data_IF_658747045773
#
_entry.id   IF_658747045773
#
_cell.length_a   1.000
_cell.length_b   1.000
_cell.length_c   1.000
_cell.angle_alpha   90.00
_cell.angle_beta   90.00
_cell.angle_gamma   90.00
#
_symmetry.space_group_name_H-M   'P 1'
#
loop_
_entity.id
_entity.type
_entity.pdbx_description
1 polymer ?
#
# COMPACT_ATOMS: atom_id res chain seq x y z
N UNK A 1 -19.22 -0.10 -22.01
CA UNK A 1 -17.77 -0.53 -22.33
C UNK A 1 -17.53 -1.51 -21.16
N UNK A 2 -16.91 -2.67 -21.63
CA UNK A 2 -16.46 -3.57 -20.20
C UNK A 2 -15.22 -3.47 -19.61
N UNK A 3 -14.80 -2.30 -19.86
CA UNK A 3 -13.33 -1.69 -19.97
C UNK A 3 -12.40 -2.31 -18.41
N UNK A 4 -13.22 -2.11 -17.64
CA UNK A 4 -12.97 -2.66 -16.52
C UNK A 4 -13.13 -3.82 -16.32
N UNK A 5 -14.20 -4.71 -16.55
CA UNK A 5 -13.64 -6.13 -16.35
C UNK A 5 -13.01 -6.76 -17.32
N UNK A 6 -12.33 -6.26 -18.40
CA UNK A 6 -11.67 -6.88 -19.48
C UNK A 6 -10.23 -6.43 -18.88
N UNK A 7 -10.22 -5.49 -18.38
CA UNK A 7 -8.68 -5.18 -17.36
C UNK A 7 -8.32 -5.82 -16.19
N UNK A 8 -9.55 -6.27 -15.53
CA UNK A 8 -9.66 -7.26 -14.35
C UNK A 8 -8.89 -8.94 -15.26
N UNK A 9 -9.56 -9.07 -15.98
CA UNK A 9 -9.14 -10.19 -16.89
C UNK A 9 -7.65 -10.36 -17.10
N UNK A 10 -7.37 -9.55 -17.92
CA UNK A 10 -6.08 -9.35 -18.31
C UNK A 10 -4.88 -9.54 -17.13
N UNK A 11 -5.26 -8.77 -15.96
CA UNK A 11 -3.97 -8.60 -15.04
C UNK A 11 -4.65 -9.95 -14.29
N UNK A 12 -5.35 -10.76 -13.87
CA UNK A 12 -5.70 -11.95 -13.66
C UNK A 12 -4.93 -13.19 -14.67
N UNK A 13 -5.04 -12.67 -15.80
CA UNK A 13 -4.30 -14.13 -16.47
C UNK A 13 -2.49 -13.69 -16.60
N UNK A 14 -2.19 -12.33 -16.41
CA UNK A 14 -0.98 -12.38 -16.26
C UNK A 14 -0.57 -12.87 -14.93
N UNK A 15 -1.18 -12.62 -13.76
CA UNK A 15 -0.96 -12.75 -12.50
C UNK A 15 -0.67 -14.78 -12.38
N UNK A 16 -1.87 -15.48 -13.25
CA UNK A 16 -1.83 -16.81 -13.19
C UNK A 16 -0.49 -17.47 -14.02
N UNK A 17 -0.26 -16.59 -14.77
CA UNK A 17 1.10 -17.29 -16.00
C UNK A 17 2.28 -16.69 -15.28
N UNK A 18 2.29 -15.56 -14.01
CA UNK A 18 2.94 -15.39 -13.34
C UNK A 18 3.61 -16.59 -12.21
N UNK A 19 2.55 -17.14 -11.74
CA UNK A 19 2.08 -17.81 -10.87
C UNK A 19 2.69 -19.27 -11.39
N UNK A 20 2.56 -19.95 -12.70
CA UNK A 20 2.59 -21.19 -13.21
C UNK A 20 4.15 -21.32 -13.44
N UNK A 21 4.70 -20.09 -14.29
CA UNK A 21 6.14 -19.75 -14.35
C UNK A 21 7.31 -19.92 -12.91
N UNK A 22 6.98 -19.26 -11.94
CA UNK A 22 7.34 -19.70 -11.06
C UNK A 22 7.35 -21.66 -10.22
N UNK A 23 6.47 -22.16 -10.53
CA UNK A 23 6.15 -23.54 -10.54
C UNK A 23 8.23 -24.38 -11.60
N UNK A 24 7.94 -23.62 -12.32
CA UNK A 24 9.13 -24.29 -13.36
C UNK A 24 9.98 -23.98 -13.38
N UNK A 25 10.61 -23.09 -12.47
CA UNK A 25 11.97 -22.97 -11.75
C UNK A 25 12.29 -22.70 -10.77
N UNK A 26 11.55 -23.43 -9.82
CA UNK A 26 12.33 -24.31 -8.37
C UNK A 26 13.16 -25.11 -8.26
N UNK A 27 14.43 -24.89 -9.00
CA UNK A 27 15.46 -25.80 -8.73
C UNK A 27 16.60 -25.19 -8.67
N UNK A 28 16.89 -24.35 -7.39
CA UNK A 28 18.36 -24.54 -7.06
C UNK A 28 19.10 -22.82 -6.75
N UNK A 29 18.01 -22.04 -6.57
CA UNK A 29 18.86 -20.78 -6.23
C UNK A 29 18.46 -20.29 -4.54
N UNK A 30 19.87 -20.14 -3.76
CA UNK A 30 19.78 -19.61 -2.48
C UNK A 30 20.42 -17.74 -2.47
N UNK A 31 19.15 -17.21 -2.82
CA UNK A 31 18.63 -15.94 -2.91
C UNK A 31 18.12 -15.90 -2.04
N UNK A 32 17.89 -14.19 -1.47
CA UNK A 32 16.90 -13.79 -0.30
C UNK A 32 15.69 -14.15 -0.86
N UNK A 33 14.74 -13.79 -0.10
CA UNK A 33 13.49 -14.06 -0.96
C UNK A 33 13.36 -13.04 -1.63
N UNK A 34 12.97 -13.43 -2.48
CA UNK A 34 12.59 -12.02 -3.73
C UNK A 34 11.12 -12.00 -3.88
N UNK A 35 10.21 -10.98 -3.67
CA UNK A 35 8.90 -11.19 -4.21
C UNK A 35 8.49 -12.30 -5.48
N UNK A 36 7.28 -13.14 -5.20
CA UNK A 36 7.17 -13.53 -6.58
C UNK A 36 7.18 -12.58 -7.29
N UNK A 37 6.88 -12.61 -9.19
CA UNK A 37 6.82 -11.70 -10.19
C UNK A 37 4.94 -11.32 -9.67
N UNK A 38 5.27 -10.00 -9.66
CA UNK A 38 3.91 -9.31 -9.20
C UNK A 38 3.23 -7.97 -10.77
N UNK A 39 2.40 -8.29 -11.08
CA UNK A 39 1.50 -7.86 -12.21
C UNK A 39 1.09 -6.15 -11.74
N UNK A 40 1.70 -5.01 -12.44
CA UNK A 40 1.53 -3.66 -12.02
C UNK A 40 0.14 -3.03 -12.24
N UNK A 41 -1.00 -2.77 -11.99
CA UNK A 41 -2.01 -2.55 -12.49
C UNK A 41 -2.40 -1.08 -12.37
N UNK A 42 -2.07 0.22 -13.01
CA UNK A 42 -1.67 1.10 -12.86
C UNK A 42 -3.08 2.01 -13.57
N UNK A 43 -3.36 3.21 -13.00
CA UNK A 43 -4.77 4.17 -13.33
C UNK A 43 -4.52 5.46 -13.27
N UNK A 44 -5.30 6.61 -14.01
CA UNK A 44 -4.99 8.07 -13.98
C UNK A 44 -5.59 9.10 -12.73
N UNK A 45 -6.26 7.78 -11.80
CA UNK A 45 -6.67 8.92 -10.86
C UNK A 45 -7.17 7.64 -9.65
N UNK A 46 -7.31 7.83 -8.55
CA UNK A 46 -7.82 6.94 -7.42
C UNK A 46 -9.18 6.34 -7.26
N UNK A 47 -10.27 6.63 -8.34
CA UNK A 47 -11.63 6.37 -8.17
C UNK A 47 -11.54 4.90 -9.41
N UNK A 48 -10.57 5.27 -10.44
CA UNK A 48 -10.34 4.55 -11.55
C UNK A 48 -9.62 3.12 -10.97
N UNK A 49 -9.08 3.41 -10.14
CA UNK A 49 -8.34 2.29 -9.78
C UNK A 49 -9.10 1.44 -8.38
N UNK A 50 -9.61 2.05 -7.28
CA UNK A 50 -10.21 1.45 -6.56
C UNK A 50 -11.35 0.54 -6.91
N UNK A 51 -12.11 1.09 -8.16
CA UNK A 51 -12.97 0.27 -8.60
C UNK A 51 -12.52 -0.82 -9.42
N UNK A 52 -11.11 -0.74 -9.80
CA UNK A 52 -10.51 -2.13 -10.19
C UNK A 52 -10.12 -3.37 -9.10
N UNK A 53 -9.49 -2.62 -7.74
CA UNK A 53 -9.60 -3.15 -6.90
C UNK A 53 -10.67 -3.78 -6.37
N UNK A 54 -11.88 -3.21 -6.59
CA UNK A 54 -13.07 -3.97 -5.69
C UNK A 54 -13.81 -4.88 -6.43
N UNK A 55 -13.41 -4.81 -7.65
CA UNK A 55 -13.68 -6.60 -8.60
C UNK A 55 -12.16 -7.57 -8.08
N UNK A 56 -10.91 -6.76 -8.19
CA UNK A 56 -10.09 -8.02 -7.42
C UNK A 56 -10.60 -9.36 -6.31
N UNK A 57 -10.44 -7.93 -5.34
CA UNK A 57 -11.17 -8.46 -4.33
C UNK A 57 -11.98 -9.85 -4.10
N UNK A 58 -12.76 -9.83 -5.28
CA UNK A 58 -14.12 -10.79 -5.41
C UNK A 58 -13.41 -11.90 -6.00
N UNK A 59 -12.23 -11.71 -6.84
CA UNK A 59 -12.03 -13.35 -7.42
C UNK A 59 -11.09 -13.81 -6.53
N UNK A 60 -11.94 -15.40 -6.06
CA UNK A 60 -11.18 -16.07 -5.31
C UNK A 60 -9.78 -16.23 -5.66
N UNK A 61 -8.44 -16.59 -4.47
CA UNK A 61 -7.23 -16.76 -4.31
C UNK A 61 -6.11 -16.03 -4.97
N UNK A 62 -7.16 -14.68 -5.78
CA UNK A 62 -6.35 -13.67 -5.99
C UNK A 62 -6.05 -12.71 -5.21
N UNK A 63 -4.47 -12.26 -4.31
CA UNK A 63 -4.03 -11.56 -3.79
C UNK A 63 -3.27 -10.15 -4.59
N UNK A 64 -3.69 -9.25 -3.64
CA UNK A 64 -3.66 -7.74 -4.54
C UNK A 64 -3.53 -6.64 -3.34
N UNK A 65 -2.44 -5.77 -3.31
CA UNK A 65 -2.13 -4.50 -2.82
C UNK A 65 -2.27 -3.39 -3.73
N UNK A 66 -2.94 -2.56 -2.58
CA UNK A 66 -3.27 -1.24 -3.41
C UNK A 66 -2.33 0.26 -3.15
N UNK A 67 -1.70 0.66 -3.62
CA UNK A 67 -0.66 1.92 -2.87
C UNK A 67 -1.34 3.21 -2.88
N UNK A 68 -1.78 3.73 -2.18
CA UNK A 68 -2.13 5.06 -2.23
C UNK A 68 -0.84 6.15 -2.27
N UNK A 69 -0.93 7.46 -2.36
CA UNK A 69 0.21 8.38 -2.67
C UNK A 69 0.26 8.66 -0.92
N UNK A 70 1.30 9.26 -0.69
CA UNK A 70 1.52 9.98 0.51
C UNK A 70 0.92 10.72 1.14
N UNK A 71 0.12 11.86 0.65
CA UNK A 71 -1.09 12.67 0.68
C UNK A 71 -2.33 11.73 1.39
N UNK A 72 -2.92 11.23 0.78
CA UNK A 72 -3.73 9.80 0.86
C UNK A 72 -3.51 9.10 2.43
N UNK A 73 -2.56 8.50 2.30
CA UNK A 73 -1.62 7.76 4.12
C UNK A 73 -1.82 8.86 4.69
N UNK A 74 -1.49 9.99 4.65
CA UNK A 74 -1.11 11.30 5.78
C UNK A 74 -2.64 11.92 5.98
N UNK A 75 -3.50 11.50 5.49
CA UNK A 75 -4.82 11.72 5.78
C UNK A 75 -5.43 11.03 7.37
N UNK A 76 -4.85 9.57 6.83
CA UNK A 76 -5.51 8.98 7.64
C UNK A 76 -3.95 8.93 8.80
N UNK A 77 -2.83 8.76 8.80
CA UNK A 77 -1.81 8.22 9.38
C UNK A 77 -0.44 9.97 8.94
N UNK A 78 -1.40 10.57 10.12
CA UNK A 78 -0.13 12.36 9.66
C UNK A 78 0.85 12.36 10.33
N UNK A 79 2.02 12.60 9.67
CA UNK A 79 3.68 12.06 10.04
C UNK A 79 3.86 14.44 10.79
N UNK A 80 4.29 14.02 11.89
CA UNK A 80 4.55 15.05 12.30
C UNK A 80 6.00 16.29 11.90
N UNK A 81 5.64 17.60 11.78
CA UNK A 81 6.58 18.59 11.19
C UNK A 81 6.30 18.64 9.60
N UNK A 82 5.21 17.95 9.13
CA UNK A 82 5.84 18.12 7.64
C UNK A 82 3.70 19.10 7.81
N UNK A 83 4.13 20.36 6.25
CA UNK A 83 3.39 21.10 6.22
C UNK A 83 2.00 20.10 5.85
N UNK A 84 1.23 20.11 6.43
CA UNK A 84 -0.27 20.30 5.63
C UNK A 84 -0.43 21.01 5.22
N UNK A 85 -0.94 20.75 3.55
CA UNK A 85 -1.27 21.74 3.06
C UNK A 85 -2.63 22.28 2.61
N UNK A 86 -2.77 23.42 3.01
CA UNK A 86 -3.67 24.18 3.42
C UNK A 86 -4.91 24.10 2.20
N UNK A 87 -5.70 23.17 1.94
CA UNK A 87 -6.56 22.46 1.55
C UNK A 87 -7.35 20.82 1.75
N UNK A 88 -7.91 21.30 2.44
CA UNK A 88 -8.70 19.87 2.93
C UNK A 88 -9.97 20.55 2.54
N UNK A 89 -10.47 20.54 0.85
CA UNK A 89 -11.87 20.65 0.37
C UNK A 89 -12.98 19.76 1.21
N UNK A 90 -13.88 19.89 2.00
CA UNK A 90 -14.39 19.44 3.59
C UNK A 90 -15.77 18.29 2.55
N UNK A 91 -15.51 17.90 0.96
CA UNK A 91 -16.55 17.21 0.73
C UNK A 91 -16.00 16.29 -0.43
N UNK A 92 -14.29 15.94 -0.64
CA UNK A 92 -14.31 15.25 -1.48
C UNK A 92 -14.24 13.42 -1.33
N UNK A 93 -15.18 12.68 -0.25
CA UNK A 93 -15.01 11.37 -0.14
C UNK A 93 -13.37 10.90 -0.36
N UNK A 94 -12.43 11.39 0.48
CA UNK A 94 -11.06 11.80 0.20
C UNK A 94 -10.53 10.39 0.96
N UNK A 95 -11.08 9.50 1.77
CA UNK A 95 -10.85 8.35 2.38
C UNK A 95 -10.37 7.59 1.57
N UNK A 96 -10.16 6.44 2.24
CA UNK A 96 -9.73 5.16 1.58
C UNK A 96 -11.29 4.31 2.04
N UNK A 97 -11.85 3.67 0.76
CA UNK A 97 -12.82 2.60 0.71
C UNK A 97 -12.34 1.91 1.93
N UNK A 98 -13.44 1.78 2.84
CA UNK A 98 -13.77 0.64 3.98
C UNK A 98 -13.01 -1.00 3.07
N UNK A 99 -13.93 -0.90 2.39
CA UNK A 99 -13.55 -2.48 1.70
C UNK A 99 -12.41 -2.53 1.06
N UNK A 100 -11.20 -1.64 0.72
CA UNK A 100 -9.93 -1.53 0.44
C UNK A 100 -8.86 -1.70 1.70
N UNK A 101 -9.19 -1.21 2.60
CA UNK A 101 -8.04 -1.34 3.99
C UNK A 101 -7.59 -2.48 4.34
N UNK A 102 -8.38 -3.20 3.89
CA UNK A 102 -7.74 -4.30 4.25
C UNK A 102 -6.58 -5.00 3.21
N UNK A 103 -6.49 -4.27 2.34
CA UNK A 103 -5.44 -4.57 0.66
C UNK A 103 -4.50 -3.28 0.73
N UNK A 104 -4.91 -1.70 1.40
CA UNK A 104 -4.41 -1.08 1.28
C UNK A 104 -2.67 -0.96 1.99
N UNK A 105 -1.79 -0.72 1.37
CA UNK A 105 0.00 -1.03 1.72
C UNK A 105 -0.17 -0.26 2.94
N UNK A 106 -0.55 1.23 3.43
CA UNK A 106 0.03 1.60 4.60
C UNK A 106 -1.15 0.91 5.89
N UNK A 107 -2.54 0.14 5.55
CA UNK A 107 -2.92 -0.18 6.68
C UNK A 107 -2.48 -1.73 6.52
N UNK A 108 -1.83 -2.29 5.96
CA UNK A 108 -1.30 -3.50 5.77
C UNK A 108 -0.08 -3.86 6.77
N UNK A 109 0.59 -2.53 6.61
CA UNK A 109 2.18 -2.70 7.18
C UNK A 109 1.86 -2.63 8.71
N UNK A 110 0.45 -2.09 9.31
CA UNK A 110 0.24 -1.09 10.23
C UNK A 110 -0.62 -2.83 11.14
N UNK A 111 -1.26 -3.73 10.62
CA UNK A 111 -1.50 -4.53 11.12
C UNK A 111 -0.76 -6.00 11.28
N UNK A 112 -1.10 -7.25 12.09
CA UNK A 112 -0.79 -8.61 11.85
C UNK A 112 -0.79 -9.23 10.58
N UNK A 113 0.25 -9.77 10.00
CA UNK A 113 1.13 -9.99 10.58
C UNK A 113 2.40 -9.14 10.24
N UNK A 114 2.30 -8.06 9.77
CA UNK A 114 3.51 -7.23 10.08
C UNK A 114 4.16 -7.12 11.31
N UNK A 115 6.03 -7.60 11.22
CA UNK A 115 6.47 -7.12 11.91
C UNK A 115 6.55 -6.42 12.81
N UNK A 116 6.48 -5.18 11.97
CA UNK A 116 6.75 -3.54 12.47
C UNK A 116 5.28 -3.10 12.91
N UNK A 117 4.36 -3.01 12.80
CA UNK A 117 2.73 -2.94 13.42
C UNK A 117 3.16 -2.56 14.71
N UNK A 118 3.63 -3.05 15.92
CA UNK A 118 3.50 -2.87 17.49
C UNK A 118 4.36 -1.48 17.33
N UNK A 119 5.69 -1.36 16.64
CA UNK A 119 6.59 0.11 16.12
C UNK A 119 5.81 1.08 15.57
N UNK A 120 4.66 0.96 14.62
CA UNK A 120 3.79 1.80 14.34
C UNK A 120 2.58 2.18 15.59
N UNK A 121 2.40 1.47 15.88
CA UNK A 121 1.21 1.69 16.99
C UNK A 121 2.09 2.90 18.24
N UNK A 122 3.31 2.78 18.69
CA UNK A 122 3.68 3.24 19.33
C UNK A 122 4.15 4.38 18.92
N UNK A 123 4.63 4.43 17.97
CA UNK A 123 4.89 6.13 17.21
C UNK A 123 4.03 7.21 17.28
N UNK A 124 2.91 6.27 16.52
CA UNK A 124 1.54 7.24 16.52
C UNK A 124 1.04 7.24 17.72
N UNK A 125 0.62 6.51 18.41
CA UNK A 125 0.34 7.27 20.01
C UNK A 125 1.32 8.34 20.44
N UNK A 126 2.48 7.92 20.38
CA UNK A 126 3.49 9.37 20.89
C UNK A 126 3.21 10.58 19.74
N UNK A 127 3.16 10.63 18.55
CA UNK A 127 2.67 11.45 17.99
C UNK A 127 1.21 12.42 18.45
N UNK A 128 0.34 11.28 18.72
CA UNK A 128 -0.74 11.94 18.89
C UNK A 128 -1.08 12.48 20.36
N UNK A 129 0.06 12.28 21.56
CA UNK A 129 0.17 12.63 22.44
C UNK A 129 0.96 13.70 22.39
N UNK A 130 2.15 13.58 21.87
CA UNK A 130 2.90 15.34 21.46
C UNK A 130 1.72 16.22 20.81
N UNK A 131 0.99 15.96 20.29
CA UNK A 131 -0.11 16.84 19.52
C UNK A 131 -1.28 17.28 20.06
N UNK A 132 -1.58 16.94 21.17
CA UNK A 132 -2.24 16.80 22.41
C UNK A 132 -2.08 17.85 23.21
N UNK A 133 -0.50 17.67 23.65
CA UNK A 133 0.00 18.44 24.40
C UNK A 133 0.72 20.01 23.77
N UNK A 134 0.64 19.71 22.32
CA UNK A 134 1.20 21.05 21.67
C UNK A 134 3.43 20.62 21.96
N UNK A 135 3.31 19.59 21.90
CA UNK A 135 4.80 19.20 21.86
C UNK A 135 4.92 19.05 20.61
N UNK A 136 6.60 19.62 20.54
CA UNK A 136 7.27 19.07 19.33
C UNK A 136 7.85 18.18 19.14
N UNK A 137 7.81 17.14 18.29
CA UNK A 137 8.08 15.41 17.88
C UNK A 137 9.20 15.81 17.79
N UNK A 138 10.37 15.21 17.72
CA UNK A 138 11.59 15.61 17.43
C UNK A 138 12.00 14.91 16.04
N UNK A 139 12.88 15.79 15.27
CA UNK A 139 12.99 15.57 13.90
C UNK A 139 14.09 13.91 13.80
N UNK A 140 14.50 13.73 15.03
CA UNK A 140 15.14 12.29 14.85
C UNK A 140 13.81 10.86 15.01
N UNK A 141 13.23 11.41 15.69
CA UNK A 141 11.67 10.20 15.52
C UNK A 141 11.03 10.61 14.25
N UNK A 142 10.91 11.48 14.01
CA UNK A 142 9.98 11.57 12.45
C UNK A 142 11.21 10.67 11.08
N UNK A 143 12.07 11.06 11.61
CA UNK A 143 13.04 10.65 10.54
C UNK A 143 13.05 8.77 11.27
N UNK A 144 13.34 8.47 11.82
CA UNK A 144 13.29 6.79 12.17
C UNK A 144 11.93 6.39 11.92
N UNK A 145 10.53 6.72 12.01
CA UNK A 145 9.08 6.69 11.93
C UNK A 145 9.45 6.56 10.19
N UNK A 146 9.58 7.52 9.22
CA UNK A 146 9.32 7.47 8.35
C UNK A 146 10.73 6.26 7.32
N UNK A 147 11.82 5.86 8.12
CA UNK A 147 12.66 4.76 8.03
C UNK A 147 11.82 3.56 8.18
N UNK A 148 11.03 3.52 9.10
CA UNK A 148 10.02 2.04 9.34
C UNK A 148 8.94 2.19 8.31
N UNK A 149 8.39 3.40 7.70
CA UNK A 149 7.42 3.23 6.67
C UNK A 149 8.07 2.56 5.62
N UNK A 150 9.55 2.77 5.17
CA UNK A 150 10.07 2.06 3.99
C UNK A 150 10.84 0.69 4.50
N UNK A 151 11.04 0.32 5.57
CA UNK A 151 10.95 -1.46 5.28
C UNK A 151 10.03 -1.87 5.74
N UNK A 152 8.92 -1.22 6.46
CA UNK A 152 7.47 -2.35 6.40
C UNK A 152 6.90 -2.18 5.15
N UNK A 153 6.97 -1.09 4.14
CA UNK A 153 6.58 -1.39 2.78
C UNK A 153 6.84 -2.71 2.03
N UNK A 154 8.77 -2.17 2.29
CA UNK A 154 9.32 -3.20 1.25
C UNK A 154 9.14 -4.77 1.63
N UNK A 155 8.92 -4.92 3.08
CA UNK A 155 8.25 -6.48 3.63
C UNK A 155 6.87 -6.65 3.33
N UNK A 156 6.22 -5.83 3.33
CA UNK A 156 4.66 -6.00 3.10
C UNK A 156 4.80 -5.94 1.13
N UNK A 157 5.71 -6.01 0.52
CA UNK A 157 5.72 -5.85 -0.93
C UNK A 157 6.21 -7.46 -1.35
N UNK A 158 7.05 -7.70 -0.64
CA UNK A 158 7.81 -9.58 -1.04
C UNK A 158 6.60 -10.13 0.18
N UNK A 159 6.95 -10.11 1.09
CA UNK A 159 6.40 -11.21 2.27
C UNK A 159 4.78 -11.40 1.72
N UNK A 160 3.73 -10.58 1.54
CA UNK A 160 2.17 -11.09 1.15
C UNK A 160 1.84 -11.62 0.22
N UNK A 161 2.84 -11.83 -0.67
CA UNK A 161 2.56 -13.16 -1.84
C UNK A 161 1.40 -12.01 -2.71
N UNK A 162 1.56 -11.00 -3.06
CA UNK A 162 0.64 -9.87 -3.52
C UNK A 162 0.88 -10.63 -4.94
N UNK A 163 0.00 -10.57 -5.93
CA UNK A 163 0.05 -11.01 -7.70
C UNK A 163 0.21 -9.79 -7.94
N UNK A 164 -0.66 -8.79 -7.55
CA UNK A 164 -1.40 -7.66 -8.61
C UNK A 164 -0.92 -6.55 -7.33
N UNK A 165 -0.50 -5.40 -7.67
CA UNK A 165 -0.20 -4.18 -7.26
C UNK A 165 -0.97 -3.22 -7.91
N UNK A 166 -1.92 -2.52 -7.07
CA UNK A 166 -2.59 -0.96 -7.96
C UNK A 166 -2.00 0.05 -7.40
N UNK A 167 -1.81 0.78 -8.60
CA UNK A 167 -1.84 2.15 -7.99
C UNK A 167 -1.91 3.18 -9.24
N UNK A 168 -1.37 4.22 -8.78
CA UNK A 168 -1.92 5.46 -9.84
C UNK A 168 -0.81 5.45 -10.71
N UNK A 169 -1.45 5.93 -11.61
CA UNK A 169 0.18 6.41 -12.91
C UNK A 169 1.48 7.17 -11.78
N UNK A 170 0.91 8.34 -11.16
CA UNK A 170 1.82 9.33 -10.60
C UNK A 170 2.71 8.01 -9.49
N UNK A 171 1.81 7.75 -8.69
CA UNK A 171 2.17 6.75 -7.56
C UNK A 171 3.51 5.38 -7.97
N UNK A 172 3.14 5.04 -9.16
CA UNK A 172 4.40 3.96 -9.94
C UNK A 172 5.29 4.78 -11.05
N UNK A 173 5.25 5.81 -10.78
CA UNK A 173 6.93 6.38 -10.84
C UNK A 173 7.34 7.44 -9.83
N UNK A 174 6.86 7.15 -8.37
CA UNK A 174 7.27 8.15 -7.29
C UNK A 174 8.42 6.71 -6.99
N UNK A 175 8.85 7.60 -6.12
CA UNK A 175 10.49 6.79 -5.11
C UNK A 175 9.92 6.99 -4.08
N UNK A 176 8.89 5.91 -3.28
CA UNK A 176 8.87 5.51 -2.22
C UNK A 176 9.95 5.11 -1.91
#
# INVERSE_FOLDING_TARGET
>A
TGKTVTGVHIAFGFAKRNKQNLHNFDLGSQEEPKAPPQVIYCGPSNKAVDVVAEYMIKVPGLKIIRVYSDRKEQAEFPIPNKRQSLKQSTDDGTGIPEKLKNVSLHHIIRKYPCPYADEFEMYENKFEDDRKENKRTSMKEVIAYCQLIGKAEVWALQSSGAQVILCTCSVAGSRR
#
